data_IF_175291003157
#
_entry.id   IF_175291003157
#
_cell.length_a   1.000
_cell.length_b   1.000
_cell.length_c   1.000
_cell.angle_alpha   90.00
_cell.angle_beta   90.00
_cell.angle_gamma   90.00
#
_symmetry.space_group_name_H-M   'P 1'
#
loop_
_entity.id
_entity.type
_entity.pdbx_description
1 polymer ?
#
# COMPACT_ATOMS: atom_id res chain seq x y z
N UNK A 1 -10.12 -21.85 -46.18
CA UNK A 1 -10.51 -20.57 -45.65
C UNK A 1 -10.23 -20.29 -43.87
N UNK A 2 -10.40 -21.49 -43.35
CA UNK A 2 -10.65 -21.83 -41.94
C UNK A 2 -9.63 -21.30 -41.31
N UNK A 3 -8.49 -21.61 -41.90
CA UNK A 3 -6.99 -21.71 -41.36
C UNK A 3 -6.76 -20.68 -41.20
N UNK A 4 -6.97 -19.56 -42.09
CA UNK A 4 -6.34 -18.54 -42.25
C UNK A 4 -7.07 -17.23 -41.18
N UNK A 5 -8.40 -17.68 -40.31
CA UNK A 5 -9.15 -16.88 -39.63
C UNK A 5 -8.22 -17.02 -38.25
N UNK A 6 -7.91 -18.46 -38.04
CA UNK A 6 -7.71 -19.00 -36.56
C UNK A 6 -6.30 -18.10 -36.24
N UNK A 7 -4.85 -17.89 -37.57
CA UNK A 7 -3.68 -17.26 -37.38
C UNK A 7 -3.87 -15.52 -36.82
N UNK A 8 -5.05 -15.25 -38.03
CA UNK A 8 -4.98 -13.77 -36.92
C UNK A 8 -5.41 -13.79 -36.09
N UNK A 9 -6.86 -14.56 -35.15
CA UNK A 9 -7.33 -14.62 -33.50
C UNK A 9 -5.45 -14.55 -32.61
N UNK A 10 -4.96 -15.58 -33.30
CA UNK A 10 -3.90 -15.88 -32.45
C UNK A 10 -3.23 -14.59 -32.49
N UNK A 11 -2.45 -13.83 -33.61
CA UNK A 11 -1.85 -12.96 -33.57
C UNK A 11 -2.29 -11.42 -32.67
N UNK A 12 -3.44 -11.36 -32.93
CA UNK A 12 -4.15 -10.09 -31.93
C UNK A 12 -3.88 -10.87 -30.45
N UNK A 13 -4.60 -11.70 -30.21
CA UNK A 13 -4.12 -12.31 -28.50
C UNK A 13 -2.94 -11.77 -28.20
N UNK A 14 -1.52 -12.55 -29.38
CA UNK A 14 -0.10 -11.96 -29.18
C UNK A 14 0.14 -10.50 -28.28
N UNK A 15 -0.50 -9.49 -29.46
CA UNK A 15 -0.30 -8.43 -29.36
C UNK A 15 -0.91 -8.13 -28.14
N UNK A 16 -2.19 -7.97 -28.04
CA UNK A 16 -2.83 -7.81 -26.80
C UNK A 16 -1.87 -8.62 -25.13
N UNK A 17 -0.94 -8.91 -25.22
CA UNK A 17 -0.64 -9.51 -24.05
C UNK A 17 0.68 -8.19 -23.91
N UNK A 18 1.16 -7.56 -24.84
CA UNK A 18 2.28 -6.32 -24.36
C UNK A 18 2.26 -5.01 -23.84
N UNK A 19 0.92 -4.95 -23.56
CA UNK A 19 0.20 -4.03 -23.21
C UNK A 19 0.71 -4.27 -21.35
N UNK A 20 1.30 -4.87 -20.72
CA UNK A 20 1.21 -5.44 -19.38
C UNK A 20 2.76 -5.92 -19.05
N UNK A 21 3.43 -5.08 -19.72
CA UNK A 21 5.10 -5.77 -19.22
C UNK A 21 5.25 -4.80 -17.98
N UNK A 22 4.44 -3.52 -17.74
CA UNK A 22 5.34 -2.72 -16.34
C UNK A 22 5.36 -3.94 -15.12
N UNK A 23 6.78 -4.46 -14.96
CA UNK A 23 7.21 -4.78 -13.72
C UNK A 23 7.15 -4.09 -12.52
N UNK A 24 6.61 -4.10 -11.61
CA UNK A 24 6.94 -3.32 -10.40
C UNK A 24 7.52 -4.68 -9.55
N UNK A 25 8.51 -4.22 -8.78
CA UNK A 25 9.02 -4.81 -7.75
C UNK A 25 8.78 -3.88 -6.56
N UNK A 26 8.00 -4.44 -5.85
CA UNK A 26 7.13 -4.43 -4.44
C UNK A 26 8.35 -4.91 -3.16
N UNK A 27 9.08 -5.56 -3.51
CA UNK A 27 9.77 -5.71 -2.41
C UNK A 27 9.10 -7.42 -1.38
N UNK A 28 9.62 -7.63 -0.65
CA UNK A 28 9.16 -8.41 0.68
C UNK A 28 9.07 -10.26 -0.64
N UNK A 29 7.77 -11.05 0.06
CA UNK A 29 7.58 -12.32 -0.09
C UNK A 29 7.20 -12.19 -1.81
N UNK A 30 7.01 -11.06 -2.29
CA UNK A 30 5.28 -11.33 -3.09
C UNK A 30 6.50 -11.22 -4.42
N UNK A 31 7.44 -9.71 -4.81
CA UNK A 31 8.32 -10.13 -5.36
C UNK A 31 7.89 -9.33 -6.44
N UNK A 32 8.41 -9.63 -8.04
CA UNK A 32 7.98 -8.72 -8.89
C UNK A 32 6.15 -9.03 -9.23
N UNK A 33 5.47 -7.69 -9.15
CA UNK A 33 4.37 -8.03 -10.08
C UNK A 33 3.50 -7.15 -11.07
N UNK A 34 2.34 -7.60 -11.81
CA UNK A 34 2.26 -6.95 -12.80
C UNK A 34 1.54 -5.14 -12.33
N UNK A 35 1.07 -4.22 -13.59
CA UNK A 35 0.27 -3.16 -12.65
C UNK A 35 -1.13 -3.27 -12.44
N UNK A 36 -1.73 -4.55 -12.96
CA UNK A 36 -3.39 -5.12 -12.79
C UNK A 36 -3.00 -5.50 -11.30
N UNK A 37 -1.88 -6.95 -11.23
CA UNK A 37 -1.64 -7.13 -9.81
C UNK A 37 -1.39 -6.06 -8.68
N UNK A 38 -0.67 -5.09 -8.83
CA UNK A 38 -0.59 -3.61 -8.30
C UNK A 38 -1.29 -3.67 -7.30
N UNK A 39 -2.85 -3.59 -7.62
CA UNK A 39 -3.65 -3.58 -6.62
C UNK A 39 -5.17 -4.27 -6.55
N UNK A 40 -4.64 -5.41 -7.26
CA UNK A 40 -5.69 -6.75 -6.62
C UNK A 40 -5.02 -7.36 -5.16
N UNK A 41 -5.64 -6.66 -4.09
CA UNK A 41 -5.66 -6.75 -2.82
C UNK A 41 -6.88 -7.82 -2.46
N UNK A 42 -6.24 -9.22 -2.19
CA UNK A 42 -6.92 -10.48 -1.82
C UNK A 42 -7.93 -10.14 -0.08
N UNK A 43 -8.47 -8.73 0.30
CA UNK A 43 -9.00 -8.29 1.20
C UNK A 43 -10.28 -7.96 1.30
N UNK A 44 -11.62 -8.57 0.89
CA UNK A 44 -12.47 -8.02 0.88
C UNK A 44 -13.15 -6.61 1.62
N UNK A 45 -12.70 -6.57 2.61
CA UNK A 45 -12.88 -5.65 3.95
C UNK A 45 -12.23 -4.39 3.70
N UNK A 46 -11.26 -4.33 2.95
CA UNK A 46 -10.24 -3.32 2.45
C UNK A 46 -11.06 -2.30 1.19
N UNK A 47 -10.57 -3.41 0.24
CA UNK A 47 -11.61 -3.41 -1.03
C UNK A 47 -12.88 -2.92 -0.63
N UNK A 48 -13.76 -3.65 -0.19
CA UNK A 48 -15.37 -2.85 -0.03
C UNK A 48 -15.15 -1.32 1.02
N UNK A 49 -14.10 -1.20 2.06
CA UNK A 49 -13.93 0.29 2.22
C UNK A 49 -13.66 1.26 1.17
N UNK A 50 -13.10 1.28 0.06
CA UNK A 50 -12.43 2.03 -0.98
C UNK A 50 -13.01 1.81 -2.51
N UNK A 51 -14.17 1.19 -2.03
CA UNK A 51 -14.96 0.83 -3.80
C UNK A 51 -15.32 2.08 -4.45
N UNK A 52 -15.31 3.51 -4.51
CA UNK A 52 -15.16 4.57 -5.22
C UNK A 52 -13.53 4.34 -5.77
N UNK A 53 -12.74 4.44 -5.07
CA UNK A 53 -11.30 4.77 -5.39
C UNK A 53 -10.71 3.83 -6.37
N UNK A 54 -10.95 2.38 -5.66
CA UNK A 54 -9.65 1.15 -6.08
C UNK A 54 -10.45 0.46 -7.39
N UNK A 55 -11.90 0.73 -7.68
CA UNK A 55 -12.14 0.07 -9.16
C UNK A 55 -12.31 1.15 -10.01
N UNK A 56 -12.19 2.53 -9.86
CA UNK A 56 -11.72 3.66 -10.63
C UNK A 56 -10.33 3.24 -11.15
N UNK A 57 -9.48 3.18 -10.47
CA UNK A 57 -7.96 3.03 -10.63
C UNK A 57 -7.44 1.76 -11.41
N UNK A 58 -8.52 0.60 -10.86
CA UNK A 58 -8.40 -0.48 -11.41
C UNK A 58 -8.70 -0.26 -13.21
N UNK A 59 -9.97 0.03 -13.49
CA UNK A 59 -10.39 0.71 -14.91
C UNK A 59 -9.67 1.27 -15.51
N UNK A 60 -9.12 2.53 -14.89
CA UNK A 60 -8.14 3.21 -15.26
C UNK A 60 -6.52 2.56 -15.90
N UNK A 61 -6.18 1.93 -15.12
CA UNK A 61 -5.27 0.74 -15.40
C UNK A 61 -5.33 -0.47 -16.53
N UNK A 62 -6.73 -1.22 -16.44
CA UNK A 62 -7.27 -1.98 -17.14
C UNK A 62 -7.53 -1.10 -18.63
N UNK A 63 -7.59 0.09 -18.82
CA UNK A 63 -7.71 0.88 -20.47
C UNK A 63 -6.56 1.14 -20.45
N UNK A 64 -5.44 1.19 -20.18
CA UNK A 64 -4.38 1.44 -20.46
C UNK A 64 -3.54 0.62 -21.23
N UNK A 65 -2.88 0.71 -22.99
CA UNK A 65 -2.52 -0.46 -23.69
C UNK A 65 -0.92 -0.33 -24.09
N UNK A 66 -0.28 0.79 -22.83
CA UNK A 66 1.10 0.96 -22.93
C UNK A 66 1.94 1.62 -21.50
N UNK A 67 3.22 1.01 -21.14
CA UNK A 67 3.48 1.62 -20.17
C UNK A 67 3.62 3.28 -19.91
N UNK A 68 3.29 3.66 -21.16
CA UNK A 68 3.43 5.50 -21.07
C UNK A 68 2.32 5.89 -20.02
N UNK A 69 1.32 4.95 -20.93
CA UNK A 69 0.06 5.35 -20.24
C UNK A 69 -0.18 4.91 -18.67
N UNK A 70 -0.03 3.70 -18.60
CA UNK A 70 -0.18 3.33 -16.86
C UNK A 70 0.77 4.73 -15.93
N UNK A 71 2.05 5.09 -16.64
CA UNK A 71 2.59 5.95 -15.91
C UNK A 71 2.22 7.55 -16.34
N UNK A 72 0.92 7.58 -16.50
CA UNK A 72 -0.10 9.04 -16.80
C UNK A 72 0.04 9.50 -15.67
N UNK A 73 0.32 11.12 -15.16
CA UNK A 73 -0.11 11.61 -14.06
C UNK A 73 -1.66 11.37 -13.56
N UNK A 74 -2.39 11.25 -14.29
CA UNK A 74 -3.43 10.99 -14.38
C UNK A 74 -3.89 9.21 -13.53
N UNK A 75 -3.15 8.33 -14.22
CA UNK A 75 -2.71 6.92 -13.72
C UNK A 75 -2.56 6.95 -12.70
N UNK A 76 -1.79 7.72 -12.56
CA UNK A 76 -0.77 7.72 -11.14
C UNK A 76 -1.77 8.38 -9.84
N UNK A 77 -2.10 9.41 -9.96
CA UNK A 77 -2.99 9.75 -9.18
C UNK A 77 -4.47 8.90 -8.48
N UNK A 78 -4.72 8.22 -9.47
CA UNK A 78 -5.93 7.12 -9.91
C UNK A 78 -5.35 5.95 -9.16
N UNK A 79 -4.29 5.74 -8.61
CA UNK A 79 -3.46 4.52 -8.13
C UNK A 79 -3.11 4.93 -6.35
N UNK A 80 -2.65 6.13 -6.40
CA UNK A 80 -2.41 6.35 -5.13
C UNK A 80 -3.74 7.08 -4.45
N UNK A 81 -4.78 7.84 -5.48
CA UNK A 81 -5.92 8.02 -4.19
C UNK A 81 -6.38 6.49 -4.11
N UNK A 82 -6.45 5.57 -4.84
CA UNK A 82 -6.95 4.35 -3.79
C UNK A 82 -6.21 4.06 -2.87
N UNK A 83 -4.59 3.50 -3.34
CA UNK A 83 -3.99 3.42 -1.79
C UNK A 83 -4.21 4.30 -0.50
N UNK A 84 -3.89 5.84 -1.24
CA UNK A 84 -4.63 6.46 0.34
C UNK A 84 -5.65 6.03 1.11
N UNK A 85 -6.79 5.83 0.30
CA UNK A 85 -8.18 4.56 0.96
C UNK A 85 -7.88 3.79 1.62
N UNK A 86 -6.98 3.33 0.97
CA UNK A 86 -6.37 2.03 1.44
C UNK A 86 -5.90 1.95 2.97
N UNK A 87 -4.98 3.07 3.37
CA UNK A 87 -3.81 3.60 4.25
C UNK A 87 -4.78 3.63 5.13
N UNK A 88 -5.83 4.89 5.13
CA UNK A 88 -6.62 5.32 5.88
C UNK A 88 -7.18 4.50 6.90
N UNK A 89 -7.91 3.32 5.82
CA UNK A 89 -8.44 2.29 6.43
C UNK A 89 -8.03 1.33 7.17
N UNK A 90 -6.66 0.93 7.11
CA UNK A 90 -5.75 0.53 7.89
C UNK A 90 -5.68 1.13 8.97
N UNK A 91 -5.51 2.25 8.97
CA UNK A 91 -5.12 2.95 10.47
C UNK A 91 -6.36 3.03 10.86
N UNK A 92 -7.94 3.77 10.29
CA UNK A 92 -8.96 3.29 11.04
C UNK A 92 -9.51 2.34 11.94
N UNK A 93 -9.28 1.28 11.26
CA UNK A 93 -9.15 -0.31 11.86
C UNK A 93 -8.19 -0.48 12.48
N UNK A 94 -7.22 -0.25 12.63
CA UNK A 94 -6.09 -0.15 13.50
C UNK A 94 -5.31 -1.63 13.43
N UNK A 95 -5.50 -2.26 11.84
CA UNK A 95 -4.94 -3.64 11.75
C UNK A 95 -3.83 -3.62 10.47
N UNK A 96 -3.05 -4.81 11.03
CA UNK A 96 -1.55 -5.08 10.29
C UNK A 96 -2.01 -4.61 8.91
N UNK A 97 -0.96 -4.26 7.99
CA UNK A 97 -0.87 -4.03 6.85
C UNK A 97 -1.08 -5.76 6.44
N UNK A 98 -2.31 -6.66 5.69
CA UNK A 98 -2.52 -7.85 5.05
C UNK A 98 -1.51 -8.49 4.41
N UNK A 99 -1.46 -7.49 3.45
CA UNK A 99 -0.32 -7.66 1.95
C UNK A 99 0.58 -6.09 2.28
N UNK A 100 1.86 -6.20 1.45
CA UNK A 100 2.64 -4.93 1.60
C UNK A 100 2.16 -4.26 0.39
N UNK A 101 1.19 -4.88 -0.23
CA UNK A 101 1.11 -3.51 -1.64
C UNK A 101 -0.07 -2.89 -0.79
N UNK A 102 -0.89 -3.32 -0.17
CA UNK A 102 -2.17 -2.26 0.54
C UNK A 102 -1.60 -1.08 1.34
N UNK A 103 -1.83 0.07 0.79
CA UNK A 103 -1.48 1.57 1.36
C UNK A 103 -0.10 1.66 2.33
N UNK A 104 0.66 1.05 0.76
CA UNK A 104 2.34 0.97 0.95
C UNK A 104 2.90 2.15 0.07
N UNK A 105 3.70 3.06 0.94
CA UNK A 105 4.25 4.38 0.32
C UNK A 105 5.59 3.67 -0.10
N UNK A 106 6.15 2.28 0.04
CA UNK A 106 7.12 1.73 -0.52
C UNK A 106 6.71 0.94 -1.69
N UNK A 107 5.39 0.67 -2.01
CA UNK A 107 4.84 -0.25 -3.00
C UNK A 107 4.59 0.97 -4.15
N UNK A 108 4.17 2.26 -3.99
CA UNK A 108 4.06 3.59 -4.53
C UNK A 108 5.39 4.00 -4.85
N UNK A 109 6.32 4.04 -4.39
CA UNK A 109 7.82 4.67 -4.67
C UNK A 109 8.67 3.23 -5.74
N UNK A 110 8.27 1.92 -5.29
CA UNK A 110 8.85 1.00 -6.72
C UNK A 110 7.93 1.01 -7.96
N UNK A 111 6.48 1.66 -7.77
CA UNK A 111 5.73 1.54 -9.02
C UNK A 111 6.16 3.23 -9.73
N UNK A 112 6.62 4.07 -9.26
CA UNK A 112 7.52 5.77 -9.64
C UNK A 112 8.70 5.12 -10.68
N UNK A 113 9.54 3.49 -9.93
CA UNK A 113 10.57 3.86 -9.87
C UNK A 113 10.97 2.93 -11.51
N UNK A 114 9.55 2.04 -11.38
CA UNK A 114 9.67 1.45 -12.91
C UNK A 114 8.88 1.85 -13.81
N UNK A 115 8.42 3.08 -13.86
CA UNK A 115 8.00 3.83 -14.49
C UNK A 115 9.29 4.64 -15.13
N UNK A 116 10.43 5.10 -14.50
CA UNK A 116 11.39 5.71 -14.43
C UNK A 116 12.07 4.71 -15.74
N UNK A 117 12.28 2.95 -15.24
CA UNK A 117 13.21 2.71 -15.54
C UNK A 117 12.31 1.63 -17.03
N UNK A 118 10.94 1.93 -17.03
CA UNK A 118 10.58 1.37 -18.68
C UNK A 118 10.42 2.51 -19.52
N UNK A 119 10.02 3.64 -19.34
CA UNK A 119 9.72 4.42 -19.71
C UNK A 119 10.07 5.87 -19.80
N UNK A 120 11.34 6.09 -18.59
CA UNK A 120 11.62 7.28 -18.51
C UNK A 120 11.18 8.24 -18.25
N UNK A 121 9.80 8.12 -17.16
CA UNK A 121 9.06 8.74 -16.96
C UNK A 121 9.54 8.93 -15.72
N UNK A 122 9.98 10.13 -15.01
CA UNK A 122 10.25 10.59 -13.62
C UNK A 122 8.81 11.04 -13.17
N UNK A 123 7.99 9.85 -12.06
CA UNK A 123 6.98 10.60 -11.13
C UNK A 123 7.16 11.52 -10.03
N UNK A 124 6.60 12.73 -9.69
CA UNK A 124 6.58 13.63 -8.70
C UNK A 124 6.55 12.75 -7.51
N UNK A 125 7.61 13.20 -6.50
CA UNK A 125 7.18 12.22 -4.93
C UNK A 125 6.12 13.10 -4.48
N UNK A 126 5.87 13.89 -4.89
CA UNK A 126 4.46 14.61 -4.22
C UNK A 126 2.82 13.65 -4.69
N UNK A 127 3.53 13.28 -5.37
CA UNK A 127 1.92 12.40 -6.57
C UNK A 127 2.02 10.24 -6.07
N UNK A 128 3.18 10.54 -5.23
CA UNK A 128 3.18 9.06 -4.65
C UNK A 128 3.42 8.89 -2.86
N UNK A 129 3.49 10.38 -2.58
CA UNK A 129 3.43 10.44 -1.09
C UNK A 129 1.81 10.14 -0.35
N UNK A 130 1.73 9.12 0.07
CA UNK A 130 0.36 8.85 1.65
C UNK A 130 0.41 9.99 2.31
N UNK A 131 -0.53 10.84 2.86
CA UNK A 131 -0.28 11.60 3.76
C UNK A 131 -1.45 10.67 4.41
N UNK A 132 -1.08 11.13 5.94
CA UNK A 132 -1.92 11.03 7.51
C UNK A 132 -3.25 11.61 7.66
N UNK A 133 -4.23 10.53 7.91
CA UNK A 133 -5.35 11.52 8.17
C UNK A 133 -5.23 12.43 9.15
N UNK A 134 -6.28 13.45 9.08
CA UNK A 134 -6.13 14.66 10.11
C UNK A 134 -6.43 14.16 11.31
N UNK A 135 -7.22 13.18 11.62
CA UNK A 135 -7.69 12.37 12.86
C UNK A 135 -7.42 11.44 13.55
N UNK A 136 -6.07 11.50 12.78
CA UNK A 136 -5.11 10.18 13.08
C UNK A 136 -4.46 10.69 14.35
N UNK A 137 -4.25 10.41 15.84
CA UNK A 137 -3.43 10.62 16.72
C UNK A 137 -2.11 9.65 17.17
N UNK A 138 -1.69 8.83 16.34
CA UNK A 138 -0.37 7.83 16.06
C UNK A 138 -0.51 6.74 16.56
N UNK A 139 0.14 5.97 16.95
CA UNK A 139 0.67 4.32 17.58
C UNK A 139 0.64 4.96 19.23
N UNK A 140 0.52 6.46 19.30
CA UNK A 140 1.24 7.15 20.38
C UNK A 140 0.42 7.69 21.53
N UNK A 141 -0.95 6.87 21.59
CA UNK A 141 -1.64 6.98 22.55
C UNK A 141 -1.40 6.04 24.06
N UNK A 142 -0.17 6.03 24.47
CA UNK A 142 0.40 5.38 25.60
C UNK A 142 1.37 5.98 26.19
N UNK A 143 1.87 7.80 25.80
CA UNK A 143 2.34 8.63 26.27
C UNK A 143 1.49 8.77 27.75
N UNK A 144 1.61 8.23 28.72
CA UNK A 144 1.03 8.24 29.85
C UNK A 144 2.00 10.19 29.81
N UNK A 145 0.73 11.13 30.03
CA UNK A 145 1.22 12.17 30.08
C UNK A 145 2.51 12.08 31.14
N UNK A 146 3.54 13.42 30.69
CA UNK A 146 4.73 13.60 31.65
C UNK A 146 4.45 12.93 33.25
N UNK A 147 2.72 13.65 33.94
CA UNK A 147 2.86 13.54 34.87
C UNK A 147 1.98 11.85 35.39
N UNK A 148 1.30 11.80 34.59
CA UNK A 148 0.92 9.87 34.64
C UNK A 148 2.30 9.21 34.68
N UNK A 149 3.38 9.42 34.32
CA UNK A 149 4.54 8.66 33.76
C UNK A 149 5.04 8.86 35.31
N UNK A 150 5.50 9.87 35.52
CA UNK A 150 6.25 10.11 36.90
C UNK A 150 5.17 9.33 37.82
N UNK A 151 4.25 9.42 38.29
CA UNK A 151 3.64 8.55 39.05
C UNK A 151 3.38 7.06 39.49
N UNK A 152 3.35 6.77 37.72
CA UNK A 152 3.59 5.22 37.69
C UNK A 152 4.82 4.30 38.20
N UNK A 153 5.63 5.27 37.56
CA UNK A 153 7.29 5.10 38.07
C UNK A 153 7.52 5.13 39.91
N UNK A 154 6.99 5.77 40.52
CA UNK A 154 6.88 6.25 41.54
C UNK A 154 6.16 5.10 42.54
N UNK A 155 4.60 4.91 41.93
CA UNK A 155 3.89 3.78 42.50
C UNK A 155 4.87 2.08 41.86
N UNK A 156 5.34 2.09 41.06
CA UNK A 156 6.15 0.83 40.37
C UNK A 156 7.42 0.61 41.53
N UNK A 157 8.28 1.55 41.80
CA UNK A 157 9.27 1.68 42.62
C UNK A 157 8.81 1.39 43.98
N UNK A 158 8.01 2.10 44.88
CA UNK A 158 7.45 1.62 46.19
C UNK A 158 6.97 0.28 46.07
N UNK A 159 6.45 -0.38 45.05
CA UNK A 159 5.89 -1.89 45.52
C UNK A 159 7.36 -2.55 45.52
N UNK A 160 7.91 -2.36 44.27
CA UNK A 160 9.23 -3.22 43.73
C UNK A 160 10.03 -3.20 45.32
N UNK A 161 10.60 -1.78 45.96
CA UNK A 161 11.10 -2.05 46.74
C UNK A 161 10.47 -2.51 48.12
N UNK A 162 9.25 -2.36 48.68
CA UNK A 162 8.19 -3.33 49.92
C UNK A 162 8.75 -4.67 49.22
N UNK A 163 8.22 -4.83 48.00
CA UNK A 163 8.74 -6.80 47.88
C UNK A 163 10.10 -6.98 48.76
N UNK A 164 10.69 -6.48 47.88
CA UNK A 164 12.36 -6.41 48.21
C UNK A 164 12.72 -6.88 49.86
N UNK A 165 12.35 -5.71 50.47
CA UNK A 165 12.16 -5.94 52.09
C UNK A 165 11.68 -6.92 52.58
N UNK A 166 10.44 -7.25 52.37
CA UNK A 166 9.78 -8.50 52.42
C UNK A 166 10.96 -9.47 52.48
N UNK A 167 11.03 -10.08 51.23
CA UNK A 167 11.78 -11.02 50.98
C UNK A 167 13.19 -11.00 51.71
N UNK A 168 13.84 -10.07 52.56
CA UNK A 168 14.87 -10.15 53.01
C UNK A 168 14.82 -10.12 54.41
N UNK A 169 13.71 -9.61 55.08
CA UNK A 169 13.14 -9.70 56.77
C UNK A 169 12.26 -11.03 56.81
N UNK A 170 11.86 -12.04 55.89
CA UNK A 170 11.79 -13.20 56.71
C UNK A 170 12.96 -14.20 56.02
#
# INVERSE_FOLDING_TARGET
MHSFLSFTFLLVTLLASRAFALEINVGGTIGNVTAQQFLDINDETLTGACTPQCPTANTTVAACTTDACLCDPATVAAITTCEQCLFNTLIAKNIPMPDPRAGSATALTAYAAACLASVNITVPTSEITLTLPADWDGPFGQHLSLPATVITVIVATALASGCIYVVNTM
#
